data_IF_125808080381
#
_entry.id   IF_125808080381
#
_cell.length_a   1.000
_cell.length_b   1.000
_cell.length_c   1.000
_cell.angle_alpha   90.00
_cell.angle_beta   90.00
_cell.angle_gamma   90.00
#
_symmetry.space_group_name_H-M   'P 1'
#
loop_
_entity.id
_entity.type
_entity.pdbx_description
1 polymer ?
#
# COMPACT_ATOMS: atom_id res chain seq x y z
N UNK A 1 -10.39 -18.50 18.05
CA UNK A 1 -10.14 -17.05 18.03
C UNK A 1 -9.16 -17.18 16.79
N UNK A 2 -8.25 -17.95 16.61
CA UNK A 2 -7.28 -18.06 15.57
C UNK A 2 -8.14 -17.91 14.36
N UNK A 3 -9.22 -18.62 13.38
CA UNK A 3 -9.91 -18.53 12.86
C UNK A 3 -10.38 -17.36 11.74
N UNK A 4 -10.63 -16.71 12.93
CA UNK A 4 -11.01 -15.43 12.64
C UNK A 4 -10.04 -14.23 12.42
N UNK A 5 -8.77 -13.93 12.46
CA UNK A 5 -7.89 -13.36 12.34
C UNK A 5 -7.09 -13.84 10.93
N UNK A 6 -7.18 -15.05 10.79
CA UNK A 6 -7.02 -15.62 9.13
C UNK A 6 -8.43 -14.76 8.43
N UNK A 7 -8.97 -15.26 8.24
CA UNK A 7 -10.56 -14.67 7.85
C UNK A 7 -10.01 -13.03 7.54
N UNK A 8 -9.82 -12.73 8.63
CA UNK A 8 -9.96 -11.10 8.60
C UNK A 8 -8.46 -10.13 7.38
N UNK A 9 -7.52 -11.25 8.25
CA UNK A 9 -6.79 -11.03 7.13
C UNK A 9 -6.76 -11.40 5.60
N UNK A 10 -7.50 -12.50 5.41
CA UNK A 10 -7.46 -12.80 4.00
C UNK A 10 -8.76 -11.96 3.20
N UNK A 11 -9.49 -11.47 4.15
CA UNK A 11 -10.62 -10.43 3.78
C UNK A 11 -10.00 -8.79 3.06
N UNK A 12 -8.82 -8.60 4.69
CA UNK A 12 -8.43 -7.11 4.12
C UNK A 12 -7.34 -6.83 3.30
N UNK A 13 -6.36 -8.22 2.90
CA UNK A 13 -5.44 -8.38 1.77
C UNK A 13 -6.47 -8.66 0.11
N UNK A 14 -7.65 -8.98 0.08
CA UNK A 14 -8.50 -9.44 -1.14
C UNK A 14 -9.05 -8.13 -1.29
N UNK A 15 -9.51 -6.91 -0.59
CA UNK A 15 -9.71 -5.54 -0.44
C UNK A 15 -8.84 -4.65 -1.25
N UNK A 16 -7.38 -5.26 -0.33
CA UNK A 16 -6.62 -4.23 -0.62
C UNK A 16 -5.97 -4.47 -2.09
N UNK A 17 -5.71 -6.07 -2.50
CA UNK A 17 -5.88 -6.04 -3.77
C UNK A 17 -7.00 -5.43 -4.82
N UNK A 18 -8.21 -5.66 -4.50
CA UNK A 18 -9.19 -5.22 -5.47
C UNK A 18 -8.85 -3.39 -5.06
N UNK A 19 -8.75 -2.95 -3.87
CA UNK A 19 -8.27 -1.50 -4.41
C UNK A 19 -6.46 -0.96 -4.85
N UNK A 20 -6.10 -1.69 -5.16
CA UNK A 20 -4.98 -1.85 -6.37
C UNK A 20 -5.24 -1.27 -8.05
N UNK A 21 -6.68 -2.38 -8.42
CA UNK A 21 -7.14 -2.08 -9.59
C UNK A 21 -7.84 -0.78 -9.64
N UNK A 22 -9.11 -0.63 -8.31
CA UNK A 22 -9.74 0.78 -8.36
C UNK A 22 -8.80 1.47 -7.31
N UNK A 23 -8.64 2.55 -8.36
CA UNK A 23 -7.85 3.86 -7.36
C UNK A 23 -8.49 4.74 -6.74
N UNK A 24 -9.09 4.18 -5.60
CA UNK A 24 -10.06 4.98 -4.42
C UNK A 24 -9.39 4.59 -3.33
N UNK A 25 -8.61 3.94 -2.70
CA UNK A 25 -7.92 4.11 -2.00
C UNK A 25 -6.48 2.95 -2.17
N UNK A 26 -5.06 3.16 -1.50
CA UNK A 26 -3.98 3.09 -1.64
C UNK A 26 -4.03 1.62 -1.42
N UNK A 27 -4.18 0.67 -2.49
CA UNK A 27 -4.37 -1.38 -1.79
C UNK A 27 -3.39 -1.58 -1.43
N UNK A 28 -2.25 -1.26 -1.92
CA UNK A 28 -1.06 -2.00 -1.21
C UNK A 28 -0.48 -1.57 0.42
N UNK A 29 -1.31 -0.44 0.54
CA UNK A 29 -1.15 -0.13 2.16
C UNK A 29 -2.15 -0.80 2.99
N UNK A 30 -3.23 -0.99 2.57
CA UNK A 30 -4.28 -2.00 2.96
C UNK A 30 -4.13 -3.36 3.07
N UNK A 31 -2.84 -3.55 2.12
CA UNK A 31 -2.25 -5.22 2.12
C UNK A 31 -1.17 -5.40 3.59
N UNK A 32 -0.20 -3.83 3.58
CA UNK A 32 0.55 -4.39 4.65
C UNK A 32 0.29 -4.28 5.90
N UNK A 33 -1.19 -3.23 5.59
CA UNK A 33 -1.80 -3.07 7.26
C UNK A 33 -2.49 -4.17 7.64
N UNK A 34 -3.11 -5.40 6.88
CA UNK A 34 -3.34 -6.56 7.03
C UNK A 34 -2.42 -7.26 7.36
N UNK A 35 -1.61 -7.20 6.83
CA UNK A 35 -0.10 -8.39 7.57
C UNK A 35 0.51 -8.27 8.75
N UNK A 36 0.33 -6.56 8.95
CA UNK A 36 0.83 -6.46 10.23
C UNK A 36 0.18 -6.51 11.04
N UNK A 37 -1.29 -6.16 10.85
CA UNK A 37 -2.65 -7.01 12.52
C UNK A 37 -2.51 -7.79 12.28
N UNK A 38 -2.32 -9.07 11.48
CA UNK A 38 -1.93 -10.69 11.30
C UNK A 38 -1.04 -11.10 12.56
N UNK A 39 0.14 -10.34 12.00
CA UNK A 39 1.53 -10.57 12.78
C UNK A 39 1.53 -10.10 14.13
N UNK A 40 0.42 -9.12 14.49
CA UNK A 40 0.65 -8.99 16.07
C UNK A 40 -0.39 -9.94 16.82
N UNK A 41 -1.73 -10.32 16.00
CA UNK A 41 -3.19 -10.86 16.22
C UNK A 41 -2.42 -12.25 17.26
N UNK A 42 -1.57 -12.93 16.11
CA UNK A 42 -1.21 -14.19 16.17
C UNK A 42 -0.12 -14.72 16.72
N UNK A 43 0.92 -13.86 16.89
CA UNK A 43 2.50 -13.78 17.06
C UNK A 43 3.60 -13.97 16.39
N UNK A 44 4.43 -13.98 16.56
CA UNK A 44 5.94 -14.60 15.64
C UNK A 44 5.93 -15.91 14.99
N UNK A 45 5.29 -16.76 15.84
CA UNK A 45 5.54 -18.15 15.63
C UNK A 45 4.44 -18.58 15.16
N UNK A 46 2.88 -18.05 14.43
CA UNK A 46 1.97 -18.48 13.64
C UNK A 46 1.71 -17.36 12.40
N UNK A 47 2.71 -16.23 12.42
CA UNK A 47 2.55 -15.63 11.58
C UNK A 47 3.69 -14.88 10.46
N UNK A 48 3.54 -14.12 9.54
CA UNK A 48 4.25 -13.98 8.42
C UNK A 48 5.71 -13.52 8.97
N UNK A 49 7.08 -13.65 8.39
CA UNK A 49 8.16 -14.05 9.46
C UNK A 49 8.38 -11.93 9.41
N UNK A 50 9.26 -11.20 10.04
CA UNK A 50 9.20 -10.29 10.28
C UNK A 50 10.14 -10.25 8.91
N UNK A 51 11.14 -10.68 8.09
CA UNK A 51 11.51 -10.39 7.11
C UNK A 51 10.41 -10.15 5.62
N UNK A 52 9.33 -11.20 6.18
CA UNK A 52 8.80 -10.95 4.96
C UNK A 52 7.67 -9.47 4.53
N UNK A 53 7.50 -8.87 6.42
CA UNK A 53 7.00 -7.56 6.74
C UNK A 53 7.68 -6.46 6.13
N UNK A 54 9.35 -6.79 6.50
CA UNK A 54 10.04 -5.78 5.84
C UNK A 54 9.99 -5.72 4.23
N UNK A 55 10.08 -6.78 3.75
CA UNK A 55 9.63 -6.88 2.17
C UNK A 55 8.39 -6.16 1.64
N UNK A 56 7.65 -6.49 2.54
CA UNK A 56 6.27 -5.48 1.93
C UNK A 56 6.00 -4.57 2.16
N UNK A 57 6.70 -3.86 3.21
CA UNK A 57 6.86 -2.32 3.84
C UNK A 57 8.03 -1.64 2.45
N UNK A 58 9.03 -2.68 2.30
CA UNK A 58 9.69 -2.18 1.31
C UNK A 58 9.13 -1.80 -0.04
N UNK A 59 8.16 -2.87 -0.66
CA UNK A 59 7.52 -2.97 -1.61
C UNK A 59 6.32 -1.97 -2.06
N UNK A 60 5.58 -1.85 -0.35
CA UNK A 60 4.56 -0.33 -0.67
C UNK A 60 5.43 0.65 -0.84
N UNK A 61 6.72 1.02 -0.24
CA UNK A 61 7.82 2.09 -0.28
C UNK A 61 7.52 2.21 -1.95
N UNK A 62 7.87 1.22 -2.43
CA UNK A 62 8.82 1.24 -3.76
C UNK A 62 7.33 1.62 -4.92
N UNK A 63 6.45 1.03 -4.64
CA UNK A 63 4.42 1.23 -5.47
C UNK A 63 4.81 2.99 -5.24
N UNK A 64 4.56 3.80 -3.96
CA UNK A 64 4.03 5.26 -3.97
C UNK A 64 5.41 6.16 -4.23
N UNK A 65 6.48 5.80 -4.56
CA UNK A 65 7.65 6.17 -5.42
C UNK A 65 7.45 6.16 -6.72
N UNK A 66 7.38 4.90 -7.48
CA UNK A 66 7.08 4.87 -8.62
C UNK A 66 5.45 5.55 -9.13
N UNK A 67 4.59 5.35 -8.20
CA UNK A 67 3.44 6.25 -9.05
C UNK A 67 3.29 7.70 -8.26
N UNK A 68 4.04 8.25 -7.28
CA UNK A 68 4.66 9.42 -7.73
C UNK A 68 5.10 10.09 -8.71
N UNK A 69 6.28 9.55 -9.18
CA UNK A 69 7.19 9.58 -10.54
C UNK A 69 6.60 9.19 -11.41
N UNK A 70 5.74 8.29 -11.79
CA UNK A 70 4.52 8.30 -13.08
C UNK A 70 3.73 9.53 -12.91
N UNK A 71 3.07 9.80 -11.90
CA UNK A 71 2.43 11.38 -12.21
C UNK A 71 3.06 12.25 -12.52
N UNK A 72 4.16 13.04 -12.11
CA UNK A 72 5.11 13.38 -12.03
C UNK A 72 5.43 13.55 -13.47
N UNK A 73 6.14 12.45 -14.30
CA UNK A 73 6.74 12.55 -15.07
C UNK A 73 5.08 12.39 -16.48
N UNK A 74 3.75 12.01 -16.02
CA UNK A 74 2.63 12.52 -16.37
C UNK A 74 2.42 13.81 -16.64
N UNK A 75 2.42 14.72 -15.39
CA UNK A 75 2.11 16.21 -15.33
C UNK A 75 2.61 16.85 -16.14
N UNK A 76 4.26 16.62 -16.36
CA UNK A 76 5.45 17.84 -16.45
C UNK A 76 5.36 17.36 -18.15
N UNK A 77 4.82 15.94 -19.23
CA UNK A 77 4.54 16.11 -20.34
C UNK A 77 3.22 17.09 -20.62
N UNK A 78 2.17 16.85 -19.92
CA UNK A 78 1.45 17.72 -20.37
C UNK A 78 1.46 19.29 -19.55
N UNK A 79 2.41 19.83 -19.47
CA UNK A 79 2.86 21.36 -19.24
C UNK A 79 2.24 21.85 -18.10
N UNK A 80 1.94 20.83 -16.90
CA UNK A 80 1.96 21.35 -15.69
C UNK A 80 3.42 22.32 -14.80
N UNK A 81 2.75 23.30 -14.62
CA UNK A 81 4.03 24.19 -13.56
C UNK A 81 4.11 23.68 -12.60
N UNK A 82 5.24 24.04 -12.02
CA UNK A 82 6.75 23.62 -11.33
C UNK A 82 5.74 23.17 -10.06
N UNK A 83 4.72 24.22 -9.38
CA UNK A 83 3.10 24.41 -8.59
C UNK A 83 2.32 23.49 -8.65
N UNK A 84 2.06 22.93 -9.92
CA UNK A 84 0.81 21.94 -9.99
C UNK A 84 1.75 20.23 -9.89
N UNK A 85 3.03 20.49 -10.32
CA UNK A 85 3.64 19.29 -9.92
C UNK A 85 3.88 18.77 -8.55
N UNK A 86 4.48 19.70 -7.67
CA UNK A 86 4.04 19.93 -5.90
C UNK A 86 3.00 19.43 -5.64
N UNK A 87 1.53 20.27 -6.12
CA UNK A 87 0.79 19.65 -5.29
C UNK A 87 -0.03 18.81 -6.08
N UNK A 88 0.03 18.17 -7.24
CA UNK A 88 0.10 17.17 -8.03
C UNK A 88 0.35 15.93 -7.03
N UNK A 89 1.56 15.72 -7.22
CA UNK A 89 2.31 14.68 -5.77
C UNK A 89 1.90 14.62 -4.52
N UNK A 90 1.59 15.94 -4.21
CA UNK A 90 1.24 16.14 -2.62
C UNK A 90 -0.10 15.88 -2.72
N UNK A 91 -1.22 15.71 -3.31
CA UNK A 91 -2.22 14.81 -3.11
C UNK A 91 -2.39 13.58 -3.40
N UNK A 92 -1.38 13.04 -3.91
CA UNK A 92 -1.22 11.64 -3.73
C UNK A 92 -0.66 11.03 -2.50
N UNK A 93 -0.35 12.18 -2.06
CA UNK A 93 0.30 11.79 -0.50
C UNK A 93 -1.30 11.15 0.73
N UNK A 94 -2.07 12.07 -0.03
CA UNK A 94 -3.67 12.39 1.08
C UNK A 94 -4.66 11.72 -0.20
#
# INVERSE_FOLDING_TARGET
MEAFWWLFAIVLMALGLIGTVIPIVPGTTIILAAAVVHRVALGADRSLGMSALIAMLALTLLTYAIDAAAGYMGAKRFGATKWGLIGGAAGALI
#
